data_IF_920470168383
#
_entry.id   IF_920470168383
#
_cell.length_a   1.000
_cell.length_b   1.000
_cell.length_c   1.000
_cell.angle_alpha   90.00
_cell.angle_beta   90.00
_cell.angle_gamma   90.00
#
_symmetry.space_group_name_H-M   'P 1'
#
loop_
_entity.id
_entity.type
_entity.pdbx_description
1 polymer ?
#
# COMPACT_ATOMS: atom_id res chain seq x y z
N UNK A 1 15.16 15.48 -19.05
CA UNK A 1 15.59 14.99 -17.50
C UNK A 1 14.58 13.77 -17.34
N UNK A 2 14.70 12.65 -17.40
CA UNK A 2 13.53 11.67 -17.07
C UNK A 2 13.82 11.73 -15.37
N UNK A 3 13.35 12.40 -14.51
CA UNK A 3 13.31 12.13 -13.42
C UNK A 3 12.91 10.43 -12.94
N UNK A 4 14.08 9.44 -12.58
CA UNK A 4 13.43 8.31 -11.85
C UNK A 4 12.37 8.64 -10.50
N UNK A 5 11.36 9.39 -10.35
CA UNK A 5 10.32 8.79 -9.64
C UNK A 5 10.26 7.42 -9.62
N UNK A 6 10.89 6.68 -9.43
CA UNK A 6 10.77 5.48 -8.53
C UNK A 6 10.42 5.93 -7.07
N UNK A 7 8.81 6.62 -7.43
CA UNK A 7 8.09 6.53 -6.08
C UNK A 7 8.63 6.25 -4.62
N UNK A 8 9.47 7.05 -3.85
CA UNK A 8 9.88 6.03 -2.68
C UNK A 8 8.86 6.38 -1.64
N UNK A 9 8.00 7.44 -1.68
CA UNK A 9 6.96 7.84 -0.83
C UNK A 9 6.07 6.79 -0.92
N UNK A 10 5.70 6.07 -1.53
CA UNK A 10 4.51 5.42 -2.10
C UNK A 10 4.82 3.62 -1.93
N UNK A 11 6.28 3.20 -1.68
CA UNK A 11 6.27 1.64 -1.29
C UNK A 11 5.34 1.40 -0.77
N UNK A 12 5.23 2.23 0.60
CA UNK A 12 4.72 1.40 2.08
C UNK A 12 3.19 1.62 1.48
N UNK A 13 2.81 2.48 1.31
CA UNK A 13 1.27 2.52 0.84
C UNK A 13 1.05 1.49 -0.37
N UNK A 14 1.88 1.37 -0.85
CA UNK A 14 1.34 -0.21 -2.05
C UNK A 14 1.37 -1.02 -1.60
N UNK A 15 2.43 -1.77 -0.68
CA UNK A 15 2.56 -2.84 0.50
C UNK A 15 1.84 -3.11 1.19
N UNK A 16 1.00 -2.04 2.01
CA UNK A 16 -0.32 -1.73 3.08
C UNK A 16 -1.61 -2.20 1.88
N UNK A 17 -1.72 -1.43 1.01
CA UNK A 17 -2.82 -2.03 -0.04
C UNK A 17 -2.79 -3.72 -0.30
N UNK A 18 -1.35 -4.35 -1.20
CA UNK A 18 -1.18 -5.29 -1.26
C UNK A 18 -1.44 -6.59 -0.16
N UNK A 19 -0.81 -5.92 0.95
CA UNK A 19 -1.11 -7.19 1.90
C UNK A 19 -2.85 -6.83 2.38
N UNK A 20 -2.83 -6.05 2.05
CA UNK A 20 -4.52 -5.77 2.36
C UNK A 20 -5.92 -6.83 1.53
N UNK A 21 -5.58 -6.54 0.53
CA UNK A 21 -5.27 -7.76 -1.28
C UNK A 21 -5.71 -9.05 -0.57
N UNK A 22 -4.17 -9.56 0.24
CA UNK A 22 -4.14 -11.03 0.58
C UNK A 22 -5.15 -11.18 1.61
N UNK A 23 -5.42 -10.38 2.52
CA UNK A 23 -6.40 -10.81 3.87
C UNK A 23 -7.88 -10.47 3.24
N UNK A 24 -7.86 -9.75 2.23
CA UNK A 24 -9.90 -9.15 1.89
C UNK A 24 -10.00 -8.99 0.45
N UNK A 25 -9.28 -9.57 -0.08
CA UNK A 25 -9.38 -9.34 -1.23
C UNK A 25 -9.23 -7.93 -1.85
N UNK A 26 -10.14 -7.38 -3.41
CA UNK A 26 -10.09 -6.32 -3.62
C UNK A 26 -10.70 -5.36 -3.42
N UNK A 27 -11.85 -5.49 -2.31
CA UNK A 27 -12.45 -4.59 -1.30
C UNK A 27 -11.38 -4.05 0.11
N UNK A 28 -10.75 -5.07 0.47
CA UNK A 28 -9.29 -4.69 1.25
C UNK A 28 -8.43 -3.69 0.65
N UNK A 29 -8.02 -3.90 -0.24
CA UNK A 29 -7.00 -3.39 -0.97
C UNK A 29 -7.74 -1.48 -1.59
N UNK A 30 -8.96 -1.54 -1.57
CA UNK A 30 -9.92 -0.30 -2.06
C UNK A 30 -9.86 0.06 -0.56
N UNK A 31 -10.22 -0.52 0.51
CA UNK A 31 -10.83 0.40 2.12
C UNK A 31 -9.40 1.31 2.34
N UNK A 32 -8.13 0.44 1.87
CA UNK A 32 -6.63 0.85 2.76
C UNK A 32 -6.48 1.77 1.96
N UNK A 33 -6.73 1.57 0.64
CA UNK A 33 -6.24 2.65 -0.19
C UNK A 33 -6.67 3.90 0.13
N UNK A 34 -7.83 4.18 -0.09
CA UNK A 34 -8.77 4.96 0.35
C UNK A 34 -8.76 5.82 1.47
N UNK A 35 -8.54 4.98 2.65
CA UNK A 35 -8.08 5.34 4.08
C UNK A 35 -6.55 6.45 4.12
N UNK A 36 -5.31 5.58 3.41
CA UNK A 36 -4.17 6.15 3.10
C UNK A 36 -4.23 7.58 1.97
N UNK A 37 -4.65 7.52 1.32
CA UNK A 37 -5.15 9.03 0.38
C UNK A 37 -6.02 9.88 1.21
N UNK A 38 -6.77 9.54 1.93
CA UNK A 38 -7.43 11.00 2.85
C UNK A 38 -5.88 11.16 3.90
N UNK A 39 -5.73 9.88 4.31
CA UNK A 39 -4.79 10.67 5.15
C UNK A 39 -3.39 11.70 4.90
N UNK A 40 -2.94 11.25 3.63
CA UNK A 40 -2.06 12.08 3.21
C UNK A 40 -2.11 13.45 2.26
N UNK A 41 -3.68 13.29 1.79
CA UNK A 41 -4.22 14.38 1.20
C UNK A 41 -5.27 15.14 1.74
N UNK A 42 -6.27 14.96 2.83
CA UNK A 42 -6.89 15.40 3.60
C UNK A 42 -6.56 15.82 4.76
N UNK A 43 -5.88 14.74 5.17
CA UNK A 43 -5.55 14.82 6.68
C UNK A 43 -3.71 15.35 6.74
N UNK A 44 -2.93 15.77 5.67
CA UNK A 44 -1.77 16.32 5.70
C UNK A 44 -0.81 15.06 6.37
N UNK A 45 -1.22 13.90 6.92
CA UNK A 45 -0.18 13.02 7.56
C UNK A 45 0.66 12.44 6.77
N UNK A 46 1.91 11.86 6.99
CA UNK A 46 2.69 11.50 6.25
C UNK A 46 2.85 10.19 6.71
N UNK A 47 2.18 9.33 4.85
CA UNK A 47 2.15 8.10 4.78
C UNK A 47 3.47 7.12 4.70
N UNK A 48 4.51 7.68 4.82
CA UNK A 48 5.97 7.13 5.23
C UNK A 48 6.34 6.19 6.62
N UNK A 49 5.54 7.07 7.40
CA UNK A 49 5.45 6.35 9.27
C UNK A 49 4.90 5.57 9.04
N UNK A 50 5.46 4.28 9.99
CA UNK A 50 4.31 3.00 9.84
C UNK A 50 3.29 3.10 10.66
N UNK A 51 3.53 3.54 11.86
CA UNK A 51 2.26 4.03 12.25
C UNK A 51 1.03 4.84 11.71
N UNK A 52 1.06 5.68 11.04
CA UNK A 52 0.37 6.27 10.20
C UNK A 52 -0.53 5.18 9.14
N UNK A 53 -0.08 4.51 8.34
CA UNK A 53 -0.19 3.39 7.70
C UNK A 53 -1.20 2.46 8.63
N UNK A 54 -0.82 1.76 9.63
CA UNK A 54 -1.31 0.91 11.10
C UNK A 54 -2.76 1.17 11.16
N UNK A 55 -2.66 2.63 11.59
CA UNK A 55 -3.75 3.33 11.78
C UNK A 55 -4.85 3.34 10.94
N UNK A 56 -4.40 3.63 9.78
CA UNK A 56 -5.21 3.74 8.57
C UNK A 56 -5.91 2.47 8.32
N UNK A 57 -5.30 0.98 8.74
CA UNK A 57 -5.31 0.00 8.19
C UNK A 57 -6.10 -0.68 9.56
N UNK A 58 -6.18 -0.11 10.63
CA UNK A 58 -7.15 -0.42 11.72
C UNK A 58 -8.30 0.19 11.59
N UNK A 59 -8.82 1.27 11.05
CA UNK A 59 -9.73 2.36 10.71
C UNK A 59 -10.53 1.27 9.67
N UNK A 60 -9.53 0.70 8.71
CA UNK A 60 -10.33 -0.01 7.32
C UNK A 60 -11.22 -1.21 7.58
N UNK A 61 -11.02 -1.67 8.91
CA UNK A 61 -12.13 -3.17 9.49
C UNK A 61 -11.30 -4.25 9.22
N UNK A 62 -10.62 -4.77 8.09
CA UNK A 62 -9.60 -5.52 8.02
C UNK A 62 -8.96 -6.12 9.28
N UNK A 63 -8.60 -7.52 9.23
CA UNK A 63 -8.25 -7.90 10.06
C UNK A 63 -6.33 -7.57 10.25
N UNK A 64 -6.47 -7.15 11.44
CA UNK A 64 -4.97 -6.27 11.55
C UNK A 64 -3.98 -7.16 11.50
N UNK A 65 -3.77 -8.27 12.55
CA UNK A 65 -3.05 -9.30 12.42
C UNK A 65 -2.51 -10.32 11.20
N UNK A 66 -3.50 -10.49 10.76
CA UNK A 66 -3.40 -11.10 9.09
C UNK A 66 -2.76 -10.42 7.85
N UNK A 67 -3.26 -8.83 8.68
CA UNK A 67 -2.30 -7.28 7.63
C UNK A 67 -1.00 -7.39 8.10
N UNK A 68 -0.87 -7.36 9.12
CA UNK A 68 0.93 -7.25 9.53
C UNK A 68 1.85 -8.11 8.85
N UNK A 69 1.78 -10.01 9.05
CA UNK A 69 1.88 -10.72 8.81
C UNK A 69 2.14 -10.53 7.05
N UNK A 70 1.33 -10.04 6.53
CA UNK A 70 1.36 -10.08 5.10
C UNK A 70 2.12 -9.04 4.51
N UNK A 71 2.20 -7.34 5.39
CA UNK A 71 2.39 -6.54 5.26
C UNK A 71 4.04 -7.11 5.35
N UNK A 72 4.87 -7.43 6.51
CA UNK A 72 6.39 -7.70 6.68
C UNK A 72 6.98 -8.64 5.69
N UNK A 73 5.83 -9.18 4.93
CA UNK A 73 6.63 -10.14 4.08
C UNK A 73 6.99 -9.56 2.66
N UNK A 74 8.27 -10.89 2.23
CA UNK A 74 8.78 -10.30 1.70
C UNK A 74 8.47 -10.28 0.31
N UNK A 75 6.91 -11.49 0.29
CA UNK A 75 6.48 -12.26 -1.06
C UNK A 75 5.43 -10.45 -1.39
N UNK A 76 4.74 -9.83 -0.05
CA UNK A 76 3.86 -8.94 -0.24
C UNK A 76 4.69 -8.00 -1.35
N UNK A 77 6.44 -7.73 -0.95
CA UNK A 77 6.86 -6.60 -1.93
C UNK A 77 7.19 -7.13 -2.86
N UNK A 78 7.80 -8.67 -3.47
CA UNK A 78 7.89 -8.93 -4.36
C UNK A 78 6.65 -8.83 -5.71
N UNK A 79 5.22 -8.96 -4.82
CA UNK A 79 4.09 -8.86 -5.61
C UNK A 79 4.01 -7.22 -6.12
N UNK A 80 4.18 -6.41 -5.36
CA UNK A 80 4.25 -5.00 -5.89
C UNK A 80 5.37 -5.03 -6.64
N UNK A 81 6.47 -4.85 -6.69
CA UNK A 81 7.54 -5.04 -7.78
C UNK A 81 7.00 -5.55 -8.89
N UNK A 82 6.50 -6.94 -8.82
CA UNK A 82 5.57 -7.50 -10.08
C UNK A 82 5.10 -6.64 -10.88
N UNK A 83 3.77 -6.08 -10.32
CA UNK A 83 3.00 -5.43 -10.49
C UNK A 83 3.79 -4.02 -11.59
N UNK A 84 4.82 -3.11 -10.89
CA UNK A 84 5.20 -2.40 -11.36
C UNK A 84 6.04 -2.87 -12.81
N UNK A 85 6.73 -3.88 -12.90
CA UNK A 85 7.19 -4.76 -13.91
C UNK A 85 6.12 -4.97 -15.58
N UNK A 86 4.93 -5.21 -14.27
CA UNK A 86 3.92 -5.29 -15.61
C UNK A 86 3.43 -4.31 -16.28
N UNK A 87 3.43 -3.05 -15.41
CA UNK A 87 2.99 -1.55 -15.95
C UNK A 87 4.49 -1.04 -16.75
N UNK A 88 5.66 -1.27 -16.84
CA UNK A 88 6.19 -1.18 -17.58
C UNK A 88 5.94 -1.37 -18.83
N UNK A 89 5.89 -3.42 -19.36
CA UNK A 89 5.28 -3.59 -19.96
C UNK A 89 4.79 -3.33 -20.79
N UNK A 90 3.41 -2.71 -20.24
CA UNK A 90 1.98 -1.93 -20.95
C UNK A 90 2.05 -0.52 -21.33
N UNK A 91 3.65 -0.30 -21.21
CA UNK A 91 4.01 1.02 -21.59
C UNK A 91 2.84 2.36 -20.92
N UNK A 92 3.29 2.39 -19.90
CA UNK A 92 2.33 2.98 -18.75
C UNK A 92 3.00 3.65 -17.90
#
# INVERSE_FOLDING_TARGET
RQTDFLFPSSMKGLIACKAAYFVAGDAGYWDVYDALQNALFVQNQNIEENEIIEDCVRESGIDFESWVHHYNSIETKDAVESDFLLVKQYNI
#
